data_IF_639727542790
#
_entry.id   IF_639727542790
#
_cell.length_a   1.000
_cell.length_b   1.000
_cell.length_c   1.000
_cell.angle_alpha   90.00
_cell.angle_beta   90.00
_cell.angle_gamma   90.00
#
_symmetry.space_group_name_H-M   'P 1'
#
loop_
_entity.id
_entity.type
_entity.pdbx_description
1 polymer ?
#
# COMPACT_ATOMS: atom_id res chain seq x y z
N UNK A 1 10.40 11.16 11.00
CA UNK A 1 10.40 10.32 10.49
C UNK A 1 11.24 9.48 11.31
N UNK A 2 10.69 8.57 12.11
CA UNK A 2 11.87 7.42 13.00
C UNK A 2 11.70 6.14 12.33
N UNK A 3 12.98 6.05 11.53
CA UNK A 3 13.19 4.74 10.78
C UNK A 3 13.07 3.56 11.38
N UNK A 4 11.64 3.19 11.31
CA UNK A 4 11.65 1.92 11.71
C UNK A 4 12.25 0.81 11.15
N UNK A 5 13.78 0.94 11.44
CA UNK A 5 14.66 -0.58 11.04
C UNK A 5 14.08 -1.83 11.91
N UNK A 6 13.10 -2.34 11.85
CA UNK A 6 13.00 -3.78 12.54
C UNK A 6 14.25 -4.75 11.53
N UNK A 7 15.31 -5.12 12.42
CA UNK A 7 16.52 -5.71 11.47
C UNK A 7 15.72 -7.52 11.18
N UNK A 8 16.01 -7.63 9.56
CA UNK A 8 15.40 -8.65 9.24
C UNK A 8 15.80 -10.03 9.49
N UNK A 9 16.08 -10.21 10.67
CA UNK A 9 16.24 -11.57 11.50
C UNK A 9 15.63 -11.38 12.72
N UNK A 10 15.30 -10.43 13.57
CA UNK A 10 14.89 -10.45 15.06
C UNK A 10 13.54 -11.74 15.52
N UNK A 11 14.19 -12.85 15.60
CA UNK A 11 12.57 -13.92 16.09
C UNK A 11 11.61 -13.14 16.29
N UNK A 12 10.59 -13.75 16.44
CA UNK A 12 9.31 -13.28 16.81
C UNK A 12 9.43 -13.46 18.00
N UNK A 13 8.87 -12.93 19.31
CA UNK A 13 8.77 -12.84 20.38
C UNK A 13 7.57 -12.51 21.38
N UNK A 14 7.41 -12.82 22.43
CA UNK A 14 5.80 -11.90 22.90
C UNK A 14 6.27 -10.28 23.35
N UNK A 15 7.44 -10.36 23.34
CA UNK A 15 7.65 -8.62 23.65
C UNK A 15 7.40 -8.39 22.47
N UNK A 16 7.88 -8.33 21.76
CA UNK A 16 7.97 -7.65 19.72
C UNK A 16 6.63 -7.66 19.66
N UNK A 17 5.78 -8.81 19.88
CA UNK A 17 4.61 -8.55 19.01
C UNK A 17 3.63 -8.07 20.50
N UNK A 18 3.59 -7.88 21.18
CA UNK A 18 3.56 -6.52 22.35
C UNK A 18 3.63 -5.01 21.54
N UNK A 19 4.43 -5.04 20.76
CA UNK A 19 5.29 -3.75 21.14
C UNK A 19 4.63 -3.58 19.14
N UNK A 20 4.67 -4.12 18.54
CA UNK A 20 4.17 -4.54 17.18
C UNK A 20 2.10 -4.52 17.40
N UNK A 21 2.08 -4.62 18.28
CA UNK A 21 0.23 -4.41 18.68
C UNK A 21 -0.03 -2.78 18.86
N UNK A 22 0.60 -2.62 19.66
CA UNK A 22 0.60 -1.25 20.36
C UNK A 22 0.67 -0.14 19.01
N UNK A 23 0.88 -0.58 18.17
CA UNK A 23 1.67 -0.05 16.66
C UNK A 23 -0.08 0.35 16.26
N UNK A 24 -1.29 -0.85 16.37
CA UNK A 24 -2.52 -0.91 16.19
C UNK A 24 -3.76 0.34 17.32
N UNK A 25 -4.09 0.84 17.55
CA UNK A 25 -5.22 1.23 18.49
C UNK A 25 -6.28 0.68 18.62
N UNK A 26 -6.90 0.24 17.75
CA UNK A 26 -7.96 -0.68 18.15
C UNK A 26 -8.35 -1.76 18.51
N UNK A 27 -6.81 -2.43 18.55
CA UNK A 27 -6.47 -3.95 19.10
C UNK A 27 -6.16 -3.82 20.77
N UNK A 28 -6.33 -2.63 21.15
CA UNK A 28 -6.15 -1.53 22.49
C UNK A 28 -7.59 -1.69 23.06
N UNK A 29 -8.65 -2.09 22.24
CA UNK A 29 -9.85 -2.24 22.84
C UNK A 29 -11.06 -2.71 23.26
N UNK A 30 -11.52 -3.19 23.78
CA UNK A 30 -12.45 -4.21 24.56
C UNK A 30 -14.18 -4.07 23.89
N UNK A 31 -14.26 -5.42 24.18
CA UNK A 31 -15.72 -5.80 22.88
C UNK A 31 -16.51 -7.02 24.17
N UNK A 32 -17.74 -6.54 25.01
CA UNK A 32 -17.89 -6.87 25.73
C UNK A 32 -17.59 -7.13 27.16
N UNK A 33 -16.67 -5.96 27.47
CA UNK A 33 -16.02 -6.31 28.87
C UNK A 33 -14.54 -7.15 28.44
N UNK A 34 -14.37 -8.23 27.51
CA UNK A 34 -12.87 -8.60 26.88
C UNK A 34 -12.26 -7.84 26.25
N UNK A 35 -10.76 -7.80 26.17
CA UNK A 35 -9.86 -7.42 25.27
C UNK A 35 -10.25 -8.13 24.05
N UNK A 36 -10.20 -6.86 22.89
CA UNK A 36 -10.30 -7.50 21.46
C UNK A 36 -9.14 -8.65 21.07
N UNK A 37 -9.87 -9.62 20.27
CA UNK A 37 -9.35 -10.77 19.89
C UNK A 37 -9.86 -10.57 18.14
N UNK A 38 -8.75 -10.03 17.54
CA UNK A 38 -8.87 -9.74 15.73
C UNK A 38 -8.71 -11.00 15.12
N UNK A 39 -9.36 -11.62 14.46
CA UNK A 39 -8.77 -12.86 13.78
C UNK A 39 -9.45 -12.76 12.30
N UNK A 40 -10.26 -11.81 11.88
CA UNK A 40 -10.93 -11.20 10.47
C UNK A 40 -10.21 -10.18 9.77
N UNK A 41 -8.92 -10.65 9.67
CA UNK A 41 -7.63 -9.55 8.75
C UNK A 41 -7.98 -10.00 7.36
N UNK A 42 -8.57 -11.89 6.74
CA UNK A 42 -8.72 -12.19 5.44
C UNK A 42 -10.09 -10.61 4.82
N UNK A 43 -11.13 -10.52 5.78
CA UNK A 43 -11.85 -9.41 5.42
C UNK A 43 -11.37 -8.05 5.49
N UNK A 44 -10.79 -7.55 6.41
CA UNK A 44 -10.08 -6.37 6.81
C UNK A 44 -9.24 -6.16 7.05
N UNK A 45 -7.81 -5.54 7.01
CA UNK A 45 -6.85 -5.48 7.76
C UNK A 45 -6.88 -3.94 8.81
N UNK A 46 -6.75 -4.26 9.97
CA UNK A 46 -6.27 -3.31 10.54
C UNK A 46 -5.57 -1.75 10.35
N UNK A 47 -5.40 -1.44 10.76
CA UNK A 47 -4.37 -0.01 10.29
C UNK A 47 -3.71 0.67 11.20
N UNK A 48 -2.57 0.82 11.21
CA UNK A 48 -1.25 0.71 12.32
C UNK A 48 -1.18 2.37 11.90
N UNK A 49 -1.08 2.99 13.22
CA UNK A 49 -0.85 4.57 13.83
C UNK A 49 -0.75 5.25 12.34
N UNK A 50 1.18 4.85 12.52
CA UNK A 50 1.68 5.16 10.81
C UNK A 50 0.87 5.47 9.72
N UNK A 51 -0.06 5.01 9.41
CA UNK A 51 -1.20 5.10 8.43
C UNK A 51 -1.71 5.63 8.24
N UNK A 52 -2.35 6.05 9.19
CA UNK A 52 -3.67 6.58 10.11
C UNK A 52 -3.07 7.99 9.96
N UNK A 53 -2.10 8.29 10.44
CA UNK A 53 -1.78 9.69 10.56
C UNK A 53 -0.58 10.14 9.24
N UNK A 54 -0.82 9.40 8.26
CA UNK A 54 0.35 9.87 6.67
C UNK A 54 -1.13 10.12 5.97
N UNK A 55 -2.13 8.96 5.99
CA UNK A 55 -3.14 10.00 5.42
C UNK A 55 -4.13 10.81 5.92
N UNK A 56 -4.27 11.20 7.04
CA UNK A 56 -4.34 12.29 7.43
C UNK A 56 -3.69 13.31 7.57
N UNK A 57 -2.47 13.63 7.48
CA UNK A 57 -1.39 14.69 7.00
C UNK A 57 -1.45 14.78 5.57
N UNK A 58 -1.57 14.12 4.86
CA UNK A 58 -2.01 14.19 3.24
C UNK A 58 -2.94 14.92 2.89
N UNK A 59 -4.49 14.31 3.74
CA UNK A 59 -5.60 14.94 3.82
C UNK A 59 -5.23 16.86 4.12
N UNK A 60 -4.50 17.06 5.27
CA UNK A 60 -4.15 18.15 5.62
C UNK A 60 -3.45 19.09 4.86
N UNK A 61 -2.51 18.58 4.43
CA UNK A 61 -1.49 19.25 3.96
C UNK A 61 -0.99 19.32 2.55
N UNK A 62 -1.30 18.33 1.79
CA UNK A 62 -0.48 18.11 0.79
C UNK A 62 -1.65 17.49 -0.32
N UNK A 63 -3.36 17.42 0.02
CA UNK A 63 -3.77 17.17 -1.10
C UNK A 63 -4.54 17.88 -2.13
N UNK A 64 -3.34 17.62 -2.96
CA UNK A 64 -3.78 18.03 -4.63
C UNK A 64 -3.84 16.70 -5.88
N UNK A 65 -4.06 17.59 -6.88
CA UNK A 65 -4.24 16.67 -8.26
C UNK A 65 -2.42 16.05 -8.47
N UNK A 66 -2.46 15.03 -8.34
CA UNK A 66 -1.29 14.05 -8.92
C UNK A 66 -0.90 14.23 -10.26
N UNK A 67 0.10 14.67 -10.88
CA UNK A 67 0.58 14.52 -11.98
C UNK A 67 -0.34 15.85 -13.22
N UNK A 68 -0.92 16.60 -12.71
CA UNK A 68 -2.40 17.71 -13.10
C UNK A 68 -2.41 18.73 -12.86
N UNK A 69 -1.51 19.59 -11.86
CA UNK A 69 -1.09 20.69 -11.41
C UNK A 69 0.81 21.50 -12.01
N UNK A 70 0.47 22.76 -12.46
CA UNK A 70 2.03 23.11 -11.97
C UNK A 70 2.13 24.29 -10.79
N UNK A 71 1.13 23.57 -9.62
CA UNK A 71 1.52 24.71 -8.62
C UNK A 71 1.73 23.78 -7.37
N UNK A 72 2.38 24.48 -6.80
CA UNK A 72 3.41 23.61 -5.62
C UNK A 72 2.46 22.33 -4.63
N UNK A 73 1.36 22.55 -4.59
CA UNK A 73 1.03 21.38 -3.69
C UNK A 73 0.48 20.40 -4.91
N UNK A 74 0.49 20.66 -6.44
CA UNK A 74 0.43 19.58 -7.22
C UNK A 74 2.14 18.54 -6.84
N UNK A 75 3.13 19.59 -7.12
CA UNK A 75 4.30 18.69 -7.13
C UNK A 75 4.51 18.03 -5.91
N UNK A 76 4.05 18.83 -4.84
CA UNK A 76 4.20 17.89 -3.33
C UNK A 76 3.16 16.25 -3.48
N UNK A 77 2.12 16.83 -4.04
CA UNK A 77 1.55 15.30 -3.74
C UNK A 77 1.94 14.49 -5.39
N UNK A 78 2.24 15.00 -5.94
CA UNK A 78 2.88 13.92 -7.35
C UNK A 78 3.68 13.56 -6.87
N UNK A 79 5.05 14.04 -6.03
CA UNK A 79 6.23 13.55 -5.03
C UNK A 79 6.18 12.68 -4.16
N UNK A 80 4.94 13.11 -3.37
CA UNK A 80 4.43 12.12 -2.30
C UNK A 80 4.09 10.33 -3.23
N UNK A 81 3.50 10.65 -4.27
CA UNK A 81 2.74 9.80 -4.89
C UNK A 81 4.10 8.95 -5.82
N UNK A 82 4.72 9.40 -6.34
CA UNK A 82 5.85 8.79 -7.05
C UNK A 82 6.72 7.56 -5.90
N UNK A 83 7.22 8.37 -4.56
CA UNK A 83 8.17 8.35 -3.57
C UNK A 83 7.08 6.88 -2.88
N UNK A 84 5.81 6.95 -2.77
CA UNK A 84 5.02 5.62 -2.55
C UNK A 84 4.90 4.65 -3.94
N UNK A 85 5.23 4.76 -4.74
CA UNK A 85 5.71 4.03 -5.83
C UNK A 85 6.72 3.19 -6.11
N UNK A 86 7.36 3.87 -5.65
CA UNK A 86 9.11 3.09 -5.68
C UNK A 86 9.26 2.42 -4.21
N UNK A 87 8.92 3.06 -3.33
CA UNK A 87 9.00 2.32 -2.20
C UNK A 87 8.51 0.78 -2.21
N UNK A 88 6.67 1.12 -2.49
CA UNK A 88 6.04 0.05 -3.39
C UNK A 88 7.26 -1.38 -4.00
N UNK A 89 7.45 -1.04 -4.94
CA UNK A 89 8.63 -1.12 -6.07
C UNK A 89 9.45 -2.13 -5.83
N UNK A 90 10.46 -1.23 -4.47
CA UNK A 90 11.18 -2.16 -4.11
C UNK A 90 11.03 -3.31 -3.26
N UNK A 91 9.98 -2.73 -2.50
CA UNK A 91 9.11 -4.10 -1.59
C UNK A 91 8.81 -5.72 -2.31
N UNK A 92 8.30 -4.65 -3.51
CA UNK A 92 8.31 -6.60 -4.56
C UNK A 92 9.04 -6.95 -5.17
N UNK A 93 10.68 -6.41 -5.48
CA UNK A 93 11.72 -6.40 -6.40
C UNK A 93 11.65 -5.80 -7.65
N UNK A 94 10.75 -5.10 -8.00
CA UNK A 94 10.80 -4.24 -9.05
C UNK A 94 10.90 -3.07 -9.12
N UNK A 95 10.75 -2.52 -10.21
CA UNK A 95 11.69 -0.93 -10.66
C UNK A 95 10.06 -0.14 -10.19
N UNK A 96 10.14 1.24 -10.75
CA UNK A 96 9.20 2.00 -10.40
C UNK A 96 8.08 1.83 -11.59
N UNK A 97 8.65 1.71 -12.63
CA UNK A 97 7.89 1.63 -14.06
C UNK A 97 7.08 0.37 -14.28
N UNK A 98 7.62 -0.77 -13.00
CA UNK A 98 7.47 -1.56 -13.60
C UNK A 98 5.44 -2.04 -12.61
N UNK A 99 5.81 -1.15 -11.68
CA UNK A 99 4.80 -0.88 -11.07
C UNK A 99 3.13 -0.15 -11.35
N UNK A 100 1.85 -0.88 -11.16
CA UNK A 100 0.70 -0.16 -11.73
C UNK A 100 -0.38 -0.17 -10.60
N UNK A 101 -0.72 0.93 -10.56
CA UNK A 101 -2.11 1.43 -9.53
C UNK A 101 -3.15 0.52 -9.65
N UNK A 102 -4.08 0.17 -9.54
CA UNK A 102 -5.09 -0.45 -9.33
C UNK A 102 -5.73 -0.43 -8.41
N UNK A 103 -6.79 -0.18 -8.58
CA UNK A 103 -8.27 0.23 -7.36
C UNK A 103 -8.64 -1.14 -6.53
N UNK A 104 -8.56 -2.80 -6.92
CA UNK A 104 -8.60 -3.49 -6.68
C UNK A 104 -7.84 -4.42 -7.64
N UNK A 105 -7.73 -5.91 -7.05
CA UNK A 105 -7.65 -7.27 -7.50
C UNK A 105 -8.00 -7.81 -8.98
N UNK A 106 -9.40 -7.08 -8.58
CA UNK A 106 -9.93 -7.43 -10.35
C UNK A 106 -9.68 -6.34 -11.48
N UNK A 107 -9.44 -5.39 -11.12
CA UNK A 107 -9.02 -4.76 -12.18
C UNK A 107 -7.67 -4.67 -12.57
N UNK A 108 -6.77 -5.13 -11.26
CA UNK A 108 -5.50 -6.15 -12.00
C UNK A 108 -5.52 -7.44 -12.85
N UNK A 109 -6.65 -7.84 -12.34
CA UNK A 109 -6.61 -9.23 -12.91
C UNK A 109 -7.41 -8.98 -14.74
N UNK A 110 -8.40 -8.13 -14.76
CA UNK A 110 -8.65 -7.52 -16.08
C UNK A 110 -7.52 -6.94 -17.14
N UNK A 111 -6.78 -6.01 -16.13
CA UNK A 111 -5.55 -5.32 -17.36
C UNK A 111 -4.62 -6.45 -17.86
N UNK A 112 -4.32 -7.13 -16.75
CA UNK A 112 -3.33 -8.53 -17.45
C UNK A 112 -4.36 -9.17 -18.28
N UNK A 113 -5.39 -9.13 -18.16
CA UNK A 113 -6.36 -10.08 -19.46
C UNK A 113 -5.94 -9.75 -20.57
N UNK A 114 -6.20 -8.24 -20.29
CA UNK A 114 -6.27 -7.43 -21.89
C UNK A 114 -4.91 -7.33 -22.19
N UNK A 115 -4.02 -6.83 -21.67
CA UNK A 115 -2.07 -7.04 -22.03
C UNK A 115 -2.13 -8.01 -22.51
N UNK A 116 -2.39 -9.32 -22.27
CA UNK A 116 -1.81 -10.89 -22.82
C UNK A 116 -2.82 -10.61 -23.98
N UNK A 117 -4.06 -10.35 -24.10
CA UNK A 117 -5.24 -11.08 -25.01
C UNK A 117 -4.43 -9.83 -26.21
N UNK A 118 -4.63 -8.79 -26.22
CA UNK A 118 -3.45 -7.66 -27.13
C UNK A 118 -2.41 -8.19 -27.96
N UNK A 119 -1.79 -8.39 -26.87
CA UNK A 119 0.09 -8.99 -27.49
C UNK A 119 -0.18 -10.51 -28.30
N UNK A 120 -1.46 -11.10 -27.69
CA UNK A 120 -1.64 -12.89 -28.76
C UNK A 120 -2.83 -12.47 -30.11
N UNK A 121 -2.95 -11.37 -30.02
CA UNK A 121 -3.85 -11.34 -31.85
C UNK A 121 -2.20 -10.65 -32.50
N UNK A 122 -1.17 -10.04 -32.23
CA UNK A 122 -0.48 -10.27 -33.01
C UNK A 122 0.51 -11.20 -33.63
N UNK A 123 0.37 -12.04 -32.84
CA UNK A 123 1.14 -13.80 -32.92
C UNK A 123 0.11 -14.29 -33.89
N UNK A 124 -1.37 -14.22 -33.90
CA UNK A 124 -2.36 -14.90 -34.45
C UNK A 124 -1.91 -14.51 -36.07
N UNK A 125 -1.68 -13.55 -36.47
CA UNK A 125 -1.88 -12.93 -37.78
C UNK A 125 -0.49 -13.55 -39.16
N UNK A 126 0.18 -14.34 -38.18
CA UNK A 126 1.57 -14.53 -39.59
C UNK A 126 0.97 -15.90 -40.06
N UNK A 127 0.02 -16.40 -40.06
CA UNK A 127 -0.25 -17.60 -40.76
C UNK A 127 -1.77 -17.59 -41.48
N UNK A 128 -1.94 -16.72 -42.68
CA UNK A 128 -3.07 -16.74 -43.75
C UNK A 128 -1.92 -16.50 -44.96
#
# INVERSE_FOLDING_TARGET
MAEYSTPANTPLNDQLVRDLRADFPILGTQVNGHPLVYLDSGATSQKPLQVLDAEHDFYLHANSAVHRGAHTLAVEATDLFEDARATVARFVGATDKELVWTSNATEALNLIAYAIGNASQEIGRAHV
#
